data_IF_033648643913
#
_entry.id   IF_033648643913
#
_cell.length_a   1.000
_cell.length_b   1.000
_cell.length_c   1.000
_cell.angle_alpha   90.00
_cell.angle_beta   90.00
_cell.angle_gamma   90.00
#
_symmetry.space_group_name_H-M   'P 1'
#
loop_
_entity.id
_entity.type
_entity.pdbx_description
1 polymer ?
#
# COMPACT_ATOMS: atom_id res chain seq x y z
N UNK A 1 2.42 -5.60 -13.41
CA UNK A 1 1.61 -6.38 -12.55
C UNK A 1 0.34 -7.20 -13.52
N UNK A 2 -0.48 -6.54 -14.51
CA UNK A 2 -1.50 -7.60 -15.09
C UNK A 2 -1.04 -8.53 -15.85
N UNK A 3 0.35 -8.72 -15.87
CA UNK A 3 1.28 -9.85 -16.81
C UNK A 3 1.28 -11.07 -15.69
N UNK A 4 1.52 -10.70 -14.47
CA UNK A 4 1.69 -11.74 -13.20
C UNK A 4 0.18 -11.74 -12.48
N UNK A 5 -0.63 -11.28 -12.65
CA UNK A 5 -1.63 -11.66 -12.11
C UNK A 5 -2.70 -12.49 -13.03
N UNK A 6 -2.51 -12.69 -14.03
CA UNK A 6 -2.58 -13.29 -15.13
C UNK A 6 -1.80 -14.69 -15.00
N UNK A 7 -0.75 -14.77 -15.07
CA UNK A 7 0.00 -15.56 -14.60
C UNK A 7 0.09 -16.32 -13.21
N UNK A 8 -0.95 -16.12 -12.31
CA UNK A 8 -0.67 -16.29 -10.74
C UNK A 8 0.56 -16.38 -10.15
N UNK A 9 1.06 -15.48 -10.51
CA UNK A 9 2.50 -15.47 -10.06
C UNK A 9 2.78 -14.06 -9.14
N UNK A 10 3.25 -14.57 -7.90
CA UNK A 10 3.24 -13.87 -6.93
C UNK A 10 4.49 -12.59 -7.14
N UNK A 11 4.36 -11.50 -6.90
CA UNK A 11 5.08 -10.23 -6.97
C UNK A 11 5.52 -9.64 -6.12
N UNK A 12 7.07 -10.13 -5.58
CA UNK A 12 7.93 -9.84 -4.52
C UNK A 12 8.53 -8.30 -4.83
N UNK A 13 8.51 -7.20 -4.43
CA UNK A 13 8.82 -5.94 -4.15
C UNK A 13 10.35 -5.69 -3.01
N UNK A 14 11.51 -5.53 -3.51
CA UNK A 14 12.66 -5.20 -2.47
C UNK A 14 13.47 -3.83 -2.86
N UNK A 15 13.45 -2.98 -1.37
CA UNK A 15 13.66 -1.68 -1.85
C UNK A 15 13.06 -0.54 -0.56
N UNK A 16 14.18 0.35 -0.52
CA UNK A 16 13.09 1.51 0.42
C UNK A 16 11.86 1.67 0.17
N UNK A 17 11.32 1.58 -1.04
CA UNK A 17 9.80 1.63 -2.09
C UNK A 17 9.07 0.79 -1.00
N UNK A 18 9.50 -0.52 -0.51
CA UNK A 18 9.19 -1.14 0.18
C UNK A 18 8.62 -0.98 1.57
N UNK A 19 9.23 -0.53 1.85
CA UNK A 19 9.18 0.57 3.63
C UNK A 19 8.71 1.56 3.97
N UNK A 20 7.99 1.94 2.46
CA UNK A 20 7.86 3.17 2.58
C UNK A 20 5.88 3.10 2.79
N UNK A 21 5.25 3.22 3.93
CA UNK A 21 3.98 2.83 4.26
C UNK A 21 3.36 3.80 3.10
N UNK A 22 3.06 4.17 2.69
CA UNK A 22 2.57 4.99 1.44
C UNK A 22 2.21 3.72 -0.22
N UNK A 23 3.76 3.82 -0.19
CA UNK A 23 3.82 2.39 -0.86
C UNK A 23 3.14 1.49 -1.10
N UNK A 24 3.14 0.65 0.27
CA UNK A 24 2.97 -0.40 0.44
C UNK A 24 1.56 -0.67 -0.06
N UNK A 25 0.43 0.31 0.08
CA UNK A 25 -1.11 0.75 0.33
C UNK A 25 -1.26 0.28 -1.23
N UNK A 26 -0.14 0.76 -2.23
CA UNK A 26 -0.52 1.00 -3.83
C UNK A 26 -0.49 -0.68 -4.26
N UNK A 27 0.72 -1.04 -3.65
CA UNK A 27 1.06 -2.54 -4.17
C UNK A 27 0.26 -3.69 -3.42
N UNK A 28 -0.08 -3.51 -2.31
CA UNK A 28 -1.57 -4.57 -1.81
C UNK A 28 -2.65 -4.16 -2.45
N UNK A 29 -2.87 -2.91 -3.17
CA UNK A 29 -4.25 -2.97 -4.13
C UNK A 29 -3.92 -3.19 -5.53
N UNK A 30 -2.80 -2.82 -5.85
CA UNK A 30 -2.16 -3.81 -6.89
C UNK A 30 -2.25 -5.37 -7.23
N UNK A 31 -2.17 -6.16 -6.34
CA UNK A 31 -2.22 -7.33 -5.77
C UNK A 31 -1.05 -8.03 -5.00
N UNK A 32 -0.11 -7.16 -4.77
CA UNK A 32 1.17 -7.79 -3.97
C UNK A 32 0.76 -8.38 -2.95
N UNK A 33 1.05 -9.60 -2.42
CA UNK A 33 0.70 -10.44 -0.98
C UNK A 33 1.60 -10.37 -0.42
N UNK A 34 3.09 -10.43 -1.00
CA UNK A 34 4.01 -10.60 -0.04
C UNK A 34 4.95 -9.28 0.17
N UNK A 35 5.42 -8.76 1.26
CA UNK A 35 6.32 -7.72 1.32
C UNK A 35 7.29 -8.18 1.99
N UNK A 36 8.82 -7.46 1.54
CA UNK A 36 9.87 -8.04 2.24
C UNK A 36 10.72 -6.80 2.64
N UNK A 37 10.71 -6.50 4.33
CA UNK A 37 11.04 -4.79 4.90
C UNK A 37 11.86 -5.03 5.69
N UNK A 38 12.92 -4.36 5.99
CA UNK A 38 13.55 -4.22 7.35
C UNK A 38 12.63 -4.76 8.71
N UNK A 39 12.59 -5.25 9.85
CA UNK A 39 12.36 -5.33 10.80
C UNK A 39 11.60 -4.42 11.35
N UNK A 40 12.48 -3.07 11.41
CA UNK A 40 11.46 -1.70 11.99
C UNK A 40 10.28 -0.79 11.03
N UNK A 41 10.35 -1.76 9.80
CA UNK A 41 9.31 -0.65 8.83
C UNK A 41 8.23 -1.81 9.52
N UNK A 42 8.00 -3.14 9.64
CA UNK A 42 7.24 -3.65 9.77
C UNK A 42 5.86 -3.50 10.33
N UNK A 43 6.54 -2.50 11.84
CA UNK A 43 5.00 -2.15 12.40
C UNK A 43 4.18 -0.68 11.58
N UNK A 44 5.02 -0.08 10.57
CA UNK A 44 4.69 1.30 10.50
C UNK A 44 3.57 0.56 9.05
N UNK A 45 4.61 -0.12 8.38
CA UNK A 45 2.95 -0.92 7.14
C UNK A 45 2.35 -1.42 7.36
N UNK A 46 2.32 -2.23 8.48
CA UNK A 46 0.99 -3.42 9.72
C UNK A 46 0.25 -2.10 9.62
N UNK A 47 0.45 -1.00 10.36
CA UNK A 47 -0.62 -0.10 11.19
C UNK A 47 -1.19 0.63 9.67
N UNK A 48 -0.28 1.28 8.81
CA UNK A 48 -1.36 1.89 7.44
C UNK A 48 -1.95 0.31 6.40
N UNK A 49 -1.92 -0.63 6.87
CA UNK A 49 -2.84 -1.59 5.87
C UNK A 49 -3.41 -1.89 6.84
N UNK A 50 -3.80 -1.59 8.19
CA UNK A 50 -4.79 -2.25 9.18
C UNK A 50 -6.34 -1.09 8.82
N UNK A 51 -5.57 0.11 8.42
CA UNK A 51 -6.51 1.08 8.13
C UNK A 51 -7.76 1.32 7.02
N UNK A 52 -7.22 0.50 6.03
CA UNK A 52 -7.71 0.75 4.98
C UNK A 52 -8.23 -0.89 4.52
N UNK A 53 -8.72 -1.18 3.53
CA UNK A 53 -9.88 -2.19 3.01
C UNK A 53 -8.80 -2.39 1.57
N UNK A 54 -8.63 -3.76 1.64
CA UNK A 54 -8.14 -4.11 -0.07
C UNK A 54 -9.01 -4.34 -1.32
N UNK A 55 -10.63 -3.69 -1.00
CA UNK A 55 -11.17 -3.11 -2.36
C UNK A 55 -10.58 -1.85 -2.36
N UNK A 56 -10.50 -0.75 -1.47
CA UNK A 56 -10.39 0.41 -1.52
C UNK A 56 -8.80 0.59 -2.00
N UNK A 57 -8.15 -0.02 -1.31
CA UNK A 57 -6.93 0.07 -2.06
C UNK A 57 -6.69 -0.07 -3.34
N UNK A 58 -7.33 -1.26 -4.00
CA UNK A 58 -7.24 -1.69 -5.57
C UNK A 58 -8.30 -0.35 -6.15
N UNK A 59 -8.68 0.13 -5.60
CA UNK A 59 -9.43 1.85 -6.29
C UNK A 59 -8.87 2.41 -6.16
N UNK A 60 -7.53 2.77 -5.26
CA UNK A 60 -6.89 3.92 -4.91
C UNK A 60 -5.70 3.07 -6.57
N UNK A 61 -5.52 1.84 -5.84
CA UNK A 61 -4.28 1.45 -7.42
C UNK A 61 -4.60 1.78 -8.30
N UNK A 62 -6.25 1.66 -9.47
CA UNK A 62 -6.49 1.64 -10.43
C UNK A 62 -6.34 3.36 -10.56
N UNK A 63 -6.76 3.74 -10.24
CA UNK A 63 -6.65 5.70 -9.55
C UNK A 63 -5.25 6.39 -9.94
N UNK A 64 -4.46 5.38 -9.31
CA UNK A 64 -3.11 5.85 -9.84
C UNK A 64 -2.49 5.64 -11.03
N UNK A 65 -3.01 4.49 -11.85
CA UNK A 65 -2.67 4.53 -13.19
C UNK A 65 -3.54 5.16 -14.31
N UNK A 66 -4.01 6.00 -13.63
CA UNK A 66 -4.74 7.22 -14.48
C UNK A 66 -3.88 7.70 -14.41
N UNK A 67 -3.18 8.51 -13.25
CA UNK A 67 -2.45 9.78 -13.24
C UNK A 67 -1.48 9.64 -13.87
N UNK A 68 -0.84 11.14 -14.45
CA UNK A 68 0.29 11.09 -15.65
C UNK A 68 2.06 11.34 -15.32
N UNK A 69 2.37 11.55 -13.99
CA UNK A 69 2.92 11.68 -13.25
C UNK A 69 3.55 10.79 -12.19
N UNK A 70 4.74 10.50 -11.74
CA UNK A 70 4.96 10.38 -10.46
C UNK A 70 4.76 11.25 -9.16
N UNK A 71 4.93 12.46 -9.23
CA UNK A 71 4.68 13.63 -8.75
C UNK A 71 3.29 13.46 -7.94
N UNK A 72 1.74 13.26 -8.98
CA UNK A 72 0.67 13.32 -8.69
C UNK A 72 0.41 11.50 -8.13
N UNK A 73 1.04 10.41 -8.34
CA UNK A 73 0.62 9.30 -7.37
C UNK A 73 1.44 9.39 -6.13
N UNK A 74 2.53 10.46 -5.87
CA UNK A 74 3.07 10.48 -4.38
C UNK A 74 2.14 11.69 -3.31
N UNK A 75 1.58 12.26 -4.35
CA UNK A 75 0.24 13.05 -3.85
C UNK A 75 -0.53 12.66 -2.95
N UNK A 76 -1.00 11.30 -4.12
CA UNK A 76 -2.34 10.73 -3.26
C UNK A 76 -1.87 9.72 -2.60
N UNK A 77 -0.97 9.00 -2.53
CA UNK A 77 -0.36 8.00 -1.82
C UNK A 77 -0.67 8.59 -0.45
N UNK A 78 0.17 9.83 -0.75
CA UNK A 78 0.39 10.19 0.59
C UNK A 78 -1.22 10.90 1.64
N UNK A 79 -1.81 11.20 0.53
CA UNK A 79 -3.48 11.53 1.09
C UNK A 79 -4.25 10.40 1.71
N UNK A 80 -3.89 8.97 0.97
CA UNK A 80 -4.54 8.10 1.27
C UNK A 80 -3.76 7.18 2.68
N UNK A 81 -2.20 7.84 2.71
CA UNK A 81 -2.06 6.99 4.31
C UNK A 81 -2.69 8.06 5.34
N UNK A 82 -2.62 9.16 4.95
CA UNK A 82 -3.18 10.13 6.28
C UNK A 82 -4.52 9.24 6.39
N UNK A 83 -5.23 9.12 5.85
CA UNK A 83 -6.62 8.60 5.22
C UNK A 83 -6.52 7.33 6.53
N UNK A 84 -5.72 6.35 6.11
CA UNK A 84 -5.58 5.27 6.53
C UNK A 84 -5.24 5.19 8.33
N UNK A 85 -4.41 6.41 8.42
CA UNK A 85 -3.98 6.44 9.58
C UNK A 85 -5.10 7.35 10.64
N UNK A 86 -6.01 7.98 10.20
CA UNK A 86 -7.10 8.59 10.61
C UNK A 86 -8.27 7.77 11.03
N UNK A 87 -8.02 6.82 10.32
CA UNK A 87 -9.67 6.01 10.38
C UNK A 87 -9.47 4.41 11.43
N UNK A 88 -8.15 4.56 11.72
CA UNK A 88 -7.96 3.87 12.92
C UNK A 88 -8.52 3.65 14.03
N UNK A 89 -9.67 3.21 14.23
CA UNK A 89 -10.00 3.20 16.01
C UNK A 89 -8.81 2.70 16.83
N UNK A 90 -8.65 4.01 17.93
CA UNK A 90 -7.74 3.87 18.90
C UNK A 90 -7.75 2.35 19.40
N UNK A 91 -7.38 1.33 19.04
CA UNK A 91 -6.89 -0.11 20.30
C UNK A 91 -5.97 1.22 21.39
N UNK A 92 -7.12 1.69 22.03
CA UNK A 92 -6.48 1.70 23.72
C UNK A 92 -6.78 -0.04 24.17
N UNK A 93 -5.07 -0.70 24.58
CA UNK A 93 -5.64 -1.63 25.60
C UNK A 93 -6.60 -1.94 26.40
N UNK A 94 -7.20 -2.84 26.63
CA UNK A 94 -6.72 -3.77 27.93
C UNK A 94 -7.19 -4.95 27.85
#
# INVERSE_FOLDING_TARGET
MLAAQAAGIPVSICGEMAAEPATALVLVGLGVRELSMSPAAIPHVKAALRGASAAHLQEVAEACLGLRTAGEIEARLREELADALAARPVFQGE
#
